data_IF_425151596395
#
_entry.id   IF_425151596395
#
_cell.length_a   1.000
_cell.length_b   1.000
_cell.length_c   1.000
_cell.angle_alpha   90.00
_cell.angle_beta   90.00
_cell.angle_gamma   90.00
#
_symmetry.space_group_name_H-M   'P 1'
#
loop_
_entity.id
_entity.type
_entity.pdbx_description
1 polymer ?
#
# COMPACT_ATOMS: atom_id res chain seq x y z
N UNK A 1 16.63 -16.28 -16.21
CA UNK A 1 15.90 -15.73 -15.26
C UNK A 1 15.08 -16.29 -15.10
N UNK A 2 14.27 -17.06 -16.33
CA UNK A 2 12.89 -17.80 -16.01
C UNK A 2 12.96 -18.96 -14.93
N UNK A 3 13.47 -19.53 -14.47
CA UNK A 3 14.03 -21.11 -13.94
C UNK A 3 13.45 -20.94 -12.47
N UNK A 4 14.03 -19.61 -12.11
CA UNK A 4 13.78 -19.62 -10.62
C UNK A 4 12.62 -19.35 -10.14
N UNK A 5 12.06 -18.30 -11.18
CA UNK A 5 10.61 -17.49 -11.00
C UNK A 5 9.57 -18.80 -11.31
N UNK A 6 9.75 -19.70 -12.60
CA UNK A 6 8.88 -20.69 -12.77
C UNK A 6 8.61 -21.77 -11.22
N UNK A 7 9.71 -21.97 -10.36
CA UNK A 7 10.35 -23.14 -9.37
C UNK A 7 9.50 -22.44 -8.47
N UNK A 8 9.69 -20.97 -7.88
CA UNK A 8 9.07 -20.24 -7.20
C UNK A 8 7.70 -20.01 -6.95
N UNK A 9 6.86 -19.58 -8.15
CA UNK A 9 5.43 -19.34 -8.22
C UNK A 9 4.65 -21.14 -8.66
N UNK A 10 5.74 -22.00 -9.08
CA UNK A 10 5.34 -23.12 -9.12
C UNK A 10 4.67 -24.00 -8.37
N UNK A 11 5.55 -23.80 -7.56
CA UNK A 11 5.77 -24.78 -6.07
C UNK A 11 4.93 -24.66 -4.98
N UNK A 12 4.94 -23.03 -4.50
CA UNK A 12 3.83 -22.41 -3.87
C UNK A 12 2.51 -22.32 -4.51
N UNK A 13 2.54 -22.35 -5.70
CA UNK A 13 0.56 -22.83 -5.89
C UNK A 13 0.01 -24.50 -5.74
N UNK A 14 1.29 -24.95 -6.37
CA UNK A 14 1.48 -26.79 -5.90
C UNK A 14 1.11 -26.92 -4.55
N UNK A 15 1.84 -26.47 -3.69
CA UNK A 15 1.50 -26.68 -2.42
C UNK A 15 -0.34 -26.09 -1.52
N UNK A 16 -0.29 -24.95 -2.26
CA UNK A 16 -1.22 -24.83 -2.08
C UNK A 16 -2.83 -25.38 -2.24
N UNK A 17 -2.37 -26.08 -3.49
CA UNK A 17 -2.94 -26.90 -4.08
C UNK A 17 -3.20 -28.14 -3.11
N UNK A 18 -2.08 -28.81 -3.13
CA UNK A 18 -1.87 -29.94 -1.96
C UNK A 18 -2.68 -30.10 -0.82
N UNK A 19 -2.09 -29.25 -0.22
CA UNK A 19 -2.71 -28.60 1.52
C UNK A 19 -4.80 -28.56 1.47
N UNK A 20 -4.93 -27.81 0.31
CA UNK A 20 -6.35 -27.74 0.12
C UNK A 20 -7.08 -29.45 -0.28
N UNK A 21 -6.52 -29.88 -0.97
CA UNK A 21 -7.07 -31.32 -1.53
C UNK A 21 -6.85 -32.06 -0.10
N UNK A 22 -6.37 -31.88 0.57
CA UNK A 22 -5.94 -32.30 2.11
C UNK A 22 -6.91 -32.58 2.87
N UNK A 23 -7.05 -30.97 3.46
CA UNK A 23 -8.11 -30.65 4.37
C UNK A 23 -9.45 -31.18 3.98
N UNK A 24 -9.56 -31.08 2.10
CA UNK A 24 -11.30 -31.32 1.54
C UNK A 24 -11.14 -32.91 1.60
N UNK A 25 -10.14 -33.59 1.84
CA UNK A 25 -10.33 -35.42 1.67
C UNK A 25 -10.28 -36.08 3.13
N UNK A 26 -9.54 -35.08 4.33
CA UNK A 26 -9.81 -35.31 5.40
C UNK A 26 -11.43 -34.78 6.33
N UNK A 27 -12.20 -34.52 5.56
CA UNK A 27 -13.76 -33.90 5.98
C UNK A 27 -13.21 -33.10 7.21
N UNK A 28 -12.15 -32.08 7.15
CA UNK A 28 -11.91 -30.80 8.09
C UNK A 28 -11.65 -29.69 7.22
N UNK A 29 -12.56 -29.97 6.35
CA UNK A 29 -12.66 -28.11 5.84
C UNK A 29 -13.05 -27.28 6.66
N UNK A 30 -13.79 -27.65 7.19
CA UNK A 30 -14.36 -26.28 8.75
C UNK A 30 -13.30 -25.92 9.39
N UNK A 31 -12.09 -26.48 9.49
CA UNK A 31 -10.32 -25.51 10.19
C UNK A 31 -10.29 -24.71 9.14
N UNK A 32 -10.38 -24.65 7.80
CA UNK A 32 -9.94 -23.62 7.38
C UNK A 32 -11.54 -22.42 7.22
N UNK A 33 -11.64 -21.80 8.49
CA UNK A 33 -12.55 -20.87 8.57
C UNK A 33 -12.18 -19.13 8.69
N UNK A 34 -12.06 -18.89 7.35
CA UNK A 34 -11.84 -17.64 7.41
C UNK A 34 -12.57 -16.66 8.60
N UNK A 35 -13.68 -16.66 8.80
CA UNK A 35 -14.63 -15.60 9.64
C UNK A 35 -14.16 -16.57 11.42
N UNK A 36 -13.92 -17.22 11.04
CA UNK A 36 -13.06 -17.26 12.59
C UNK A 36 -11.86 -16.89 12.85
N UNK A 37 -11.02 -17.15 11.84
CA UNK A 37 -9.49 -15.90 12.10
C UNK A 37 -9.97 -14.41 11.75
N UNK A 38 -11.00 -13.78 11.42
CA UNK A 38 -11.04 -12.77 11.38
C UNK A 38 -11.61 -12.20 13.28
N UNK A 39 -12.14 -13.21 13.58
CA UNK A 39 -12.76 -13.02 14.96
C UNK A 39 -11.49 -13.28 15.62
N UNK A 40 -10.96 -14.05 15.26
CA UNK A 40 -9.68 -14.28 16.68
C UNK A 40 -8.79 -13.19 16.31
N UNK A 41 -8.12 -12.11 15.11
CA UNK A 41 -7.66 -11.21 15.39
C UNK A 41 -7.85 -10.04 15.47
N UNK A 42 -7.49 -9.53 16.95
CA UNK A 42 -7.39 -8.05 17.10
C UNK A 42 -7.30 -7.10 16.28
N UNK A 43 -8.74 -6.24 16.44
CA UNK A 43 -8.74 -5.07 15.96
C UNK A 43 -7.20 -3.86 15.67
N UNK A 44 -6.81 -4.43 16.28
CA UNK A 44 -5.32 -2.80 16.64
C UNK A 44 -4.54 -3.52 15.51
N UNK A 45 -4.36 -4.43 15.32
CA UNK A 45 -3.49 -5.26 14.55
C UNK A 45 -3.52 -4.40 12.87
N UNK A 46 -5.27 -4.91 12.48
CA UNK A 46 -5.55 -4.06 11.53
C UNK A 46 -5.37 -2.78 11.72
N UNK A 47 -6.04 -1.86 12.80
CA UNK A 47 -5.59 -0.63 12.30
C UNK A 47 -4.02 0.26 12.12
N UNK A 48 -3.20 -0.37 13.45
CA UNK A 48 -1.94 -0.19 13.14
C UNK A 48 -1.19 -0.76 11.59
N UNK A 49 -1.12 -1.49 11.21
CA UNK A 49 -0.78 -2.53 9.86
C UNK A 49 -1.08 -1.17 8.65
N UNK A 50 -2.58 -0.96 8.47
CA UNK A 50 -3.03 0.25 8.13
C UNK A 50 -2.21 1.76 7.90
N UNK A 51 -2.25 2.12 9.10
CA UNK A 51 -1.46 3.14 9.32
C UNK A 51 -0.11 2.93 8.56
N UNK A 52 0.69 1.96 9.21
CA UNK A 52 1.84 1.66 8.58
C UNK A 52 2.10 1.74 6.79
N UNK A 53 1.41 0.93 6.59
CA UNK A 53 1.12 0.58 4.93
C UNK A 53 0.62 2.05 4.07
N UNK A 54 -0.21 2.49 4.39
CA UNK A 54 -0.76 4.19 4.49
C UNK A 54 0.20 4.98 4.21
N UNK A 55 1.46 5.35 5.33
CA UNK A 55 3.12 6.15 5.33
C UNK A 55 3.55 5.84 4.55
N UNK A 56 4.05 4.24 4.56
CA UNK A 56 4.97 3.62 3.69
C UNK A 56 4.94 3.41 2.74
N UNK A 57 3.63 3.52 2.12
CA UNK A 57 3.39 3.31 0.37
C UNK A 57 3.11 4.40 -0.51
N UNK A 58 2.89 5.31 0.73
CA UNK A 58 3.06 6.86 -0.17
C UNK A 58 4.76 7.54 -0.10
N UNK A 59 5.52 6.70 0.80
CA UNK A 59 6.69 7.51 0.36
C UNK A 59 7.62 6.41 -0.41
N UNK A 60 6.87 5.30 -0.45
CA UNK A 60 7.78 4.45 -1.94
C UNK A 60 7.11 5.27 -3.10
N UNK A 61 5.44 5.36 -3.32
CA UNK A 61 5.59 6.30 -4.24
C UNK A 61 6.13 7.02 -4.86
N UNK A 62 6.05 8.09 -3.77
CA UNK A 62 6.79 9.61 -4.32
C UNK A 62 8.28 9.31 -4.45
N UNK A 63 9.21 8.45 -3.83
CA UNK A 63 10.75 8.08 -4.06
C UNK A 63 10.63 7.40 -5.57
N UNK A 64 9.70 6.67 -5.86
CA UNK A 64 9.34 5.93 -7.32
C UNK A 64 9.40 7.12 -8.00
N UNK A 65 8.61 8.13 -8.18
CA UNK A 65 8.33 9.35 -8.96
C UNK A 65 9.43 10.61 -9.36
N UNK A 66 10.17 11.10 -8.66
CA UNK A 66 11.88 11.60 -7.71
C UNK A 66 12.52 10.89 -8.76
N UNK A 67 12.61 9.59 -8.26
CA UNK A 67 13.86 8.60 -9.36
C UNK A 67 13.36 8.85 -10.62
N UNK A 68 12.31 8.56 -11.39
CA UNK A 68 12.42 8.97 -12.68
C UNK A 68 12.47 10.42 -13.30
N UNK A 69 11.75 11.03 -12.91
CA UNK A 69 11.82 12.61 -12.98
C UNK A 69 13.91 13.06 -12.98
N UNK A 70 14.31 12.98 -11.84
CA UNK A 70 15.39 13.09 -11.60
C UNK A 70 16.66 12.53 -13.04
N UNK A 71 16.78 11.30 -12.90
CA UNK A 71 16.84 10.88 -14.20
C UNK A 71 16.74 11.48 -15.51
N UNK A 72 15.81 11.66 -15.69
CA UNK A 72 15.52 12.34 -17.15
C UNK A 72 16.22 14.10 -16.68
N UNK A 73 15.81 14.71 -15.76
CA UNK A 73 16.58 16.15 -15.66
C UNK A 73 17.77 15.86 -15.07
N UNK A 74 18.43 14.71 -15.22
CA UNK A 74 20.12 15.08 -15.24
C UNK A 74 20.83 14.70 -16.81
N UNK A 75 20.08 13.54 -17.32
CA UNK A 75 20.15 13.57 -18.89
C UNK A 75 19.43 14.57 -20.01
N UNK A 76 18.66 15.66 -19.54
CA UNK A 76 18.45 16.90 -20.36
C UNK A 76 19.55 17.97 -20.24
N UNK A 77 19.78 18.11 -18.62
CA UNK A 77 20.35 19.38 -18.38
C UNK A 77 22.14 19.00 -18.54
N UNK A 78 22.56 18.53 -19.07
CA UNK A 78 23.86 18.67 -19.98
C UNK A 78 23.93 19.67 -20.74
N UNK A 79 22.61 19.71 -21.82
CA UNK A 79 23.02 20.01 -22.99
C UNK A 79 22.09 21.25 -23.15
N UNK A 80 21.50 22.04 -22.03
CA UNK A 80 21.26 23.19 -22.16
C UNK A 80 20.78 23.37 -20.12
N UNK A 81 21.38 24.01 -19.21
CA UNK A 81 21.12 24.17 -18.49
C UNK A 81 19.79 24.90 -17.85
N UNK A 82 19.47 25.42 -18.45
CA UNK A 82 18.15 26.42 -18.45
C UNK A 82 17.19 25.47 -18.26
N UNK A 83 16.47 24.28 -18.06
CA UNK A 83 15.65 23.57 -18.43
C UNK A 83 15.25 22.82 -17.00
N UNK A 84 16.16 23.29 -16.08
CA UNK A 84 15.98 22.01 -14.33
C UNK A 84 15.12 22.90 -13.86
N UNK A 85 15.37 24.18 -13.87
CA UNK A 85 14.83 25.08 -13.12
C UNK A 85 13.15 25.12 -13.13
N UNK A 86 13.06 24.71 -14.46
CA UNK A 86 11.50 24.89 -15.06
C UNK A 86 10.43 23.43 -14.74
N UNK A 87 11.67 22.25 -14.83
CA UNK A 87 10.84 20.89 -14.70
C UNK A 87 11.28 20.69 -12.87
N UNK A 88 11.70 21.43 -11.88
CA UNK A 88 11.41 20.96 -10.61
C UNK A 88 10.09 21.49 -9.50
N UNK A 89 9.37 22.10 -10.76
CA UNK A 89 7.58 22.06 -10.42
C UNK A 89 7.35 20.43 -10.15
N UNK A 90 8.02 19.63 -10.73
CA UNK A 90 7.29 18.47 -10.83
C UNK A 90 7.60 17.03 -9.59
N UNK A 91 8.90 17.20 -9.39
CA UNK A 91 9.29 17.24 -8.31
C UNK A 91 8.56 17.66 -6.86
N UNK A 92 8.40 18.65 -6.76
CA UNK A 92 7.57 19.48 -5.73
C UNK A 92 6.25 18.77 -5.46
N UNK A 93 5.45 18.40 -6.66
CA UNK A 93 4.55 17.79 -6.36
C UNK A 93 4.01 16.24 -6.45
N UNK A 94 5.16 15.52 -6.44
CA UNK A 94 5.51 14.47 -6.17
C UNK A 94 5.51 14.36 -4.27
N UNK A 95 6.36 15.41 -4.35
CA UNK A 95 6.75 15.23 -2.23
C UNK A 95 5.63 15.56 -1.43
N UNK A 96 4.32 16.43 -2.36
CA UNK A 96 2.97 17.07 -1.80
C UNK A 96 2.28 15.94 -1.59
N UNK A 97 2.31 15.17 -2.16
CA UNK A 97 1.56 13.84 -2.27
C UNK A 97 1.90 12.74 -0.87
N UNK A 98 3.08 12.68 -1.35
CA UNK A 98 3.78 12.03 0.38
C UNK A 98 3.14 12.89 1.41
N UNK A 99 3.51 13.85 1.47
CA UNK A 99 2.85 14.85 2.78
C UNK A 99 1.38 14.99 3.02
N UNK A 100 0.22 14.41 2.27
CA UNK A 100 -0.91 13.97 2.14
C UNK A 100 -1.02 12.82 2.99
N UNK A 101 -0.16 11.29 2.43
CA UNK A 101 -0.12 10.46 2.83
C UNK A 101 0.30 9.93 4.64
N UNK A 102 1.26 11.08 5.00
CA UNK A 102 2.04 11.35 6.34
C UNK A 102 0.65 11.85 7.08
N UNK A 103 0.07 12.95 6.98
CA UNK A 103 -1.17 13.58 7.46
C UNK A 103 -2.17 12.82 7.63
N UNK A 104 -2.37 11.96 6.55
CA UNK A 104 -3.42 10.88 6.90
C UNK A 104 -3.42 9.83 7.76
N UNK A 105 -2.24 9.26 8.05
CA UNK A 105 -1.72 8.57 8.84
C UNK A 105 -1.60 9.09 10.27
N UNK A 106 -1.37 9.87 10.54
CA UNK A 106 -1.51 10.88 11.63
C UNK A 106 -2.87 11.03 12.18
N UNK A 107 -3.64 11.61 11.40
CA UNK A 107 -5.32 11.87 11.78
C UNK A 107 -5.90 10.65 12.04
N UNK A 108 -4.98 9.57 11.41
CA UNK A 108 -5.91 7.89 11.83
C UNK A 108 -5.37 7.38 12.86
N UNK A 109 -4.24 8.07 13.34
CA UNK A 109 -3.41 7.55 14.89
C UNK A 109 -3.89 8.19 15.88
N UNK A 110 -4.82 9.20 15.77
CA UNK A 110 -5.68 10.00 16.73
C UNK A 110 -7.01 9.35 16.92
N UNK A 111 -7.38 8.50 16.05
CA UNK A 111 -8.68 7.34 16.39
C UNK A 111 -8.69 6.17 17.24
N UNK A 112 -7.19 5.91 17.04
CA UNK A 112 -7.14 4.51 17.92
C UNK A 112 -7.01 4.78 19.22
N UNK A 113 -8.15 4.33 19.64
CA UNK A 113 -8.25 4.48 21.28
C UNK A 113 -8.07 3.13 22.07
N UNK A 114 -7.26 3.09 22.86
CA UNK A 114 -6.74 1.98 23.75
C UNK A 114 -8.14 1.78 24.76
N UNK A 115 -8.86 0.56 24.31
CA UNK A 115 -9.88 0.17 24.48
C UNK A 115 -9.32 -1.13 25.77
N UNK A 116 -9.89 -1.18 27.05
CA UNK A 116 -9.72 -2.43 27.74
C UNK A 116 -9.86 -3.80 26.95
N UNK A 117 -9.28 -4.69 27.53
CA UNK A 117 -9.35 -6.11 26.68
C UNK A 117 -10.37 -6.93 26.96
N UNK A 118 -11.32 -6.30 28.17
CA UNK A 118 -12.53 -7.41 28.33
C UNK A 118 -13.69 -6.80 26.91
N UNK A 119 -13.67 -5.52 26.73
CA UNK A 119 -14.60 -5.11 25.46
C UNK A 119 -14.09 -4.87 23.84
N UNK A 120 -12.73 -5.42 23.82
CA UNK A 120 -12.19 -5.60 22.44
C UNK A 120 -13.05 -6.33 21.49
N UNK A 121 -13.57 -7.04 22.01
CA UNK A 121 -14.32 -8.17 20.75
C UNK A 121 -15.94 -7.64 20.72
N UNK A 122 -15.98 -6.44 20.77
CA UNK A 122 -17.68 -5.89 20.43
C UNK A 122 -18.04 -5.50 18.98
N UNK A 123 -19.12 -5.91 18.37
CA UNK A 123 -18.97 -5.42 16.92
C UNK A 123 -18.61 -4.19 16.58
N UNK A 124 -19.13 -3.13 17.18
CA UNK A 124 -18.42 -1.47 17.26
C UNK A 124 -16.88 -1.50 16.86
N UNK A 125 -16.29 -2.14 17.54
CA UNK A 125 -15.00 -2.23 17.70
C UNK A 125 -14.57 -3.09 16.47
N UNK A 126 -15.02 -3.84 15.78
CA UNK A 126 -15.12 -4.84 14.68
C UNK A 126 -14.81 -3.79 13.07
N UNK A 127 -16.11 -3.34 13.37
CA UNK A 127 -16.62 -2.69 11.82
C UNK A 127 -15.56 -1.42 12.52
N UNK A 128 -14.56 -1.20 13.41
CA UNK A 128 -14.13 0.29 13.06
C UNK A 128 -12.36 -0.48 12.75
N UNK A 129 -12.45 -1.66 12.90
CA UNK A 129 -10.98 -1.93 12.61
C UNK A 129 -10.28 -2.73 10.98
N UNK A 130 -11.90 -3.66 10.82
CA UNK A 130 -11.34 -4.21 9.36
C UNK A 130 -11.47 -3.56 7.88
N UNK A 131 -12.59 -2.50 8.20
CA UNK A 131 -12.66 -1.56 7.27
C UNK A 131 -12.17 -0.38 6.85
N UNK A 132 -11.37 0.28 8.06
CA UNK A 132 -11.16 1.01 8.34
C UNK A 132 -8.94 0.81 7.80
N UNK A 133 -8.30 -0.40 7.17
CA UNK A 133 -7.56 -0.53 7.24
C UNK A 133 -8.03 -0.71 5.25
N UNK A 134 -9.40 -1.12 4.69
CA UNK A 134 -9.26 -1.34 3.62
C UNK A 134 -9.38 0.38 2.42
N UNK A 135 -10.27 1.13 3.61
CA UNK A 135 -10.69 2.62 2.86
C UNK A 135 -9.14 3.00 2.92
N UNK A 136 -8.30 2.78 4.48
CA UNK A 136 -7.25 4.05 4.04
C UNK A 136 -5.96 3.38 3.20
N UNK A 137 -5.70 1.88 2.48
CA UNK A 137 -5.10 1.25 1.72
C UNK A 137 -5.33 2.01 0.32
N UNK A 138 -7.01 1.98 -0.06
CA UNK A 138 -7.50 2.84 -1.05
C UNK A 138 -7.46 3.60 -1.53
N UNK A 139 -7.98 4.52 -0.40
CA UNK A 139 -7.31 6.46 -0.44
C UNK A 139 -6.30 6.61 -0.79
N UNK A 140 -5.28 6.25 -0.14
CA UNK A 140 -3.79 6.74 0.03
C UNK A 140 -3.11 6.15 -0.92
N UNK A 141 -3.10 4.73 -2.06
CA UNK A 141 -3.08 3.85 -3.32
C UNK A 141 -3.87 4.47 -4.01
N UNK A 142 -4.88 5.04 -4.47
CA UNK A 142 -5.99 6.38 -5.59
C UNK A 142 -5.03 7.16 -5.91
N UNK A 143 -4.73 8.11 -4.47
CA UNK A 143 -4.18 9.40 -4.81
C UNK A 143 -2.66 8.93 -5.55
N UNK A 144 -1.66 8.06 -5.08
CA UNK A 144 -0.54 8.35 -5.52
C UNK A 144 -0.58 7.78 -7.03
N UNK A 145 -1.73 6.61 -7.68
CA UNK A 145 -1.38 6.55 -8.49
C UNK A 145 -2.05 7.62 -9.56
N UNK A 146 -3.52 7.79 -9.50
CA UNK A 146 -3.61 9.18 -10.19
C UNK A 146 -3.09 10.47 -10.27
N UNK A 147 -2.35 10.62 -9.45
CA UNK A 147 -1.23 11.82 -9.16
C UNK A 147 0.27 11.26 -10.21
N UNK A 148 0.96 10.31 -10.14
CA UNK A 148 1.85 10.02 -10.89
C UNK A 148 1.31 9.95 -12.58
N UNK A 149 0.47 9.12 -12.82
CA UNK A 149 -0.79 9.03 -13.80
C UNK A 149 -0.48 10.71 -14.40
N UNK A 150 -1.24 11.88 -13.91
CA UNK A 150 -1.48 13.21 -14.51
C UNK A 150 0.21 13.40 -14.39
N UNK A 151 1.19 13.30 -13.75
CA UNK A 151 2.10 13.71 -13.83
C UNK A 151 2.68 13.31 -15.53
N UNK A 152 2.70 12.28 -15.07
CA UNK A 152 3.27 11.55 -16.85
C UNK A 152 2.62 12.20 -17.71
N UNK A 153 1.36 12.60 -17.48
CA UNK A 153 0.43 13.24 -18.80
C UNK A 153 1.06 14.98 -19.09
N UNK A 154 1.65 15.34 -17.52
CA UNK A 154 2.18 16.51 -17.56
C UNK A 154 3.06 16.87 -18.13
N UNK A 155 3.95 15.82 -17.92
CA UNK A 155 5.69 15.49 -18.24
C UNK A 155 5.79 15.40 -19.87
N UNK A 156 5.18 14.75 -20.31
CA UNK A 156 4.67 14.70 -22.12
C UNK A 156 4.10 16.27 -22.34
N UNK A 157 3.55 16.77 -21.46
CA UNK A 157 2.76 17.99 -22.38
C UNK A 157 4.43 19.23 -22.27
N UNK A 158 5.16 18.81 -21.14
CA UNK A 158 6.53 20.21 -21.17
C UNK A 158 7.77 20.11 -21.87
N UNK A 159 7.84 18.53 -22.50
CA UNK A 159 8.74 18.04 -23.47
C UNK A 159 8.06 17.81 -24.75
#
# INVERSE_FOLDING_TARGET
>A
MGYKTYTSFGLTTFLVIIVALYLLFTDSGEAFDVGRFLEETSPFVWGSLGIGLCIGLSVLGAGWGIFLTGASILGGGVRTPRISTKNLISIIFCEVVAIYGVIMGIVYSSKLQTVPEAQLYTRDNYFTGTPFLLRIFIECHLSSYRICAILWWAYRWML
#
